data_IF_060081907595
#
_entry.id   IF_060081907595
#
_cell.length_a   1.000
_cell.length_b   1.000
_cell.length_c   1.000
_cell.angle_alpha   90.00
_cell.angle_beta   90.00
_cell.angle_gamma   90.00
#
_symmetry.space_group_name_H-M   'P 1'
#
loop_
_entity.id
_entity.type
_entity.pdbx_description
1 polymer ?
#
# COMPACT_ATOMS: atom_id res chain seq x y z
N UNK A 1 9.58 -15.58 -10.26
CA UNK A 1 8.88 -13.95 -10.86
C UNK A 1 8.13 -13.35 -10.10
N UNK A 2 8.54 -12.27 -9.30
CA UNK A 2 7.03 -12.04 -8.86
C UNK A 2 6.14 -10.69 -9.57
N UNK A 3 4.92 -10.67 -9.75
CA UNK A 3 4.60 -9.70 -10.16
C UNK A 3 3.91 -8.51 -9.04
N UNK A 4 4.74 -7.29 -9.71
CA UNK A 4 4.40 -6.32 -9.07
C UNK A 4 2.84 -5.69 -9.12
N UNK A 5 2.52 -4.94 -8.18
CA UNK A 5 0.96 -4.53 -8.20
C UNK A 5 0.98 -3.53 -7.64
N UNK A 6 0.47 -2.42 -8.06
CA UNK A 6 -0.24 -1.12 -7.57
C UNK A 6 -1.66 -0.99 -6.94
N UNK A 7 -1.50 -0.62 -5.80
CA UNK A 7 -3.24 -0.36 -5.84
C UNK A 7 -3.55 0.88 -5.65
N UNK A 8 -4.86 1.50 -6.58
CA UNK A 8 -5.05 2.65 -6.83
C UNK A 8 -6.37 2.50 -5.83
N UNK A 9 -6.19 4.08 -4.91
CA UNK A 9 -7.37 4.10 -3.84
C UNK A 9 -6.86 2.80 -2.44
N UNK A 10 -6.06 2.79 -2.17
CA UNK A 10 -5.66 1.70 -1.30
C UNK A 10 -5.79 2.19 0.10
N UNK A 11 -6.31 3.68 0.40
CA UNK A 11 -6.44 3.98 1.48
C UNK A 11 -8.50 3.86 1.91
N UNK A 12 -9.14 3.67 1.01
CA UNK A 12 -10.76 2.91 0.82
C UNK A 12 -10.74 1.56 1.74
N UNK A 13 -11.98 0.87 2.32
CA UNK A 13 -11.88 -0.06 3.09
C UNK A 13 -11.39 -1.39 2.10
N UNK A 14 -12.05 -1.55 0.52
CA UNK A 14 -11.48 -2.86 -0.14
C UNK A 14 -9.84 -2.40 -0.33
N UNK A 15 -9.72 -1.32 -0.55
CA UNK A 15 -7.81 -0.98 -0.64
C UNK A 15 -6.99 -1.68 0.67
N UNK A 16 -7.52 -1.44 1.65
CA UNK A 16 -6.79 -1.52 2.64
C UNK A 16 -6.87 -3.37 2.95
N UNK A 17 -8.07 -4.13 2.89
CA UNK A 17 -8.24 -5.47 2.88
C UNK A 17 -7.16 -6.32 1.67
N UNK A 18 -6.91 -5.41 0.12
CA UNK A 18 -6.15 -5.47 -0.43
C UNK A 18 -4.70 -5.34 0.09
N UNK A 19 -4.47 -4.53 0.86
CA UNK A 19 -2.77 -3.88 1.32
C UNK A 19 -2.62 -5.21 2.13
N UNK A 20 -3.66 -5.53 3.09
CA UNK A 20 -3.42 -6.54 4.33
C UNK A 20 -2.88 -7.93 3.45
N UNK A 21 -3.60 -8.55 2.41
CA UNK A 21 -3.57 -9.76 1.53
C UNK A 21 -2.21 -9.75 0.50
N UNK A 22 -1.82 -8.62 0.36
CA UNK A 22 -0.45 -8.24 -0.51
C UNK A 22 1.01 -8.10 0.11
N UNK A 23 0.42 -7.62 1.41
CA UNK A 23 1.95 -7.18 2.58
C UNK A 23 2.79 -8.22 2.17
N UNK A 24 2.34 -9.51 2.61
CA UNK A 24 3.05 -10.77 3.02
C UNK A 24 2.92 -11.72 1.55
N UNK A 25 2.36 -11.52 0.77
CA UNK A 25 1.60 -12.23 -0.28
C UNK A 25 3.24 -13.42 -0.97
N UNK A 26 3.20 -14.52 -1.38
CA UNK A 26 5.11 -15.01 -1.42
C UNK A 26 5.43 -14.94 -3.12
N UNK A 27 3.95 -14.69 -3.76
CA UNK A 27 4.77 -14.54 -5.56
C UNK A 27 4.26 -12.73 -5.73
N UNK A 28 3.69 -12.49 -4.66
CA UNK A 28 3.50 -10.67 -5.55
C UNK A 28 4.37 -9.80 -4.68
N UNK A 29 4.60 -8.88 -5.20
CA UNK A 29 5.30 -7.62 -4.93
C UNK A 29 4.26 -6.55 -4.76
N UNK A 30 3.76 -6.01 -3.53
CA UNK A 30 3.04 -4.89 -3.42
C UNK A 30 4.08 -3.54 -3.75
N UNK A 31 4.21 -3.04 -4.97
CA UNK A 31 5.15 -1.76 -5.49
C UNK A 31 4.49 -0.13 -5.22
N UNK A 32 3.12 0.09 -5.15
CA UNK A 32 2.69 0.89 -5.07
C UNK A 32 1.65 0.91 -4.20
N UNK A 33 1.41 2.04 -3.65
CA UNK A 33 -0.33 2.36 -2.84
C UNK A 33 0.04 3.81 -3.05
N UNK A 34 -1.95 3.96 -3.76
CA UNK A 34 -2.39 5.49 -4.10
C UNK A 34 -3.23 6.20 -3.13
N UNK A 35 -2.95 7.38 -2.73
CA UNK A 35 -4.39 8.10 -2.07
C UNK A 35 -4.05 9.73 -2.06
N UNK A 36 -5.15 10.35 -2.41
CA UNK A 36 -5.41 11.47 -2.21
C UNK A 36 -5.61 12.14 -1.11
N UNK A 37 -6.17 11.41 -0.07
CA UNK A 37 -5.88 12.16 0.82
C UNK A 37 -4.91 11.94 2.07
N UNK A 38 -3.73 10.89 1.50
CA UNK A 38 -2.47 10.42 2.22
C UNK A 38 -1.38 10.20 1.51
N UNK A 39 -1.64 11.17 0.18
CA UNK A 39 -0.36 11.03 -0.60
C UNK A 39 1.09 11.52 0.44
N UNK A 40 2.44 11.16 0.77
CA UNK A 40 3.44 11.28 0.92
C UNK A 40 3.63 11.07 2.66
N UNK A 41 2.13 10.45 3.13
CA UNK A 41 2.26 9.23 4.56
C UNK A 41 2.38 8.13 4.12
N UNK A 42 3.54 7.27 5.21
CA UNK A 42 3.64 6.43 5.07
C UNK A 42 2.37 5.18 5.48
N UNK A 43 2.02 3.54 5.22
CA UNK A 43 1.54 3.03 4.96
C UNK A 43 1.13 2.80 6.64
N UNK A 44 2.20 2.82 7.65
CA UNK A 44 1.88 2.27 8.52
C UNK A 44 1.61 3.79 9.67
N UNK A 45 1.40 5.14 9.31
CA UNK A 45 1.34 6.17 9.33
C UNK A 45 -0.65 6.09 9.24
N UNK A 46 -1.06 5.84 8.52
CA UNK A 46 -2.55 5.53 8.10
C UNK A 46 -3.17 3.87 8.89
N UNK A 47 -2.48 3.58 8.74
CA UNK A 47 -2.68 1.87 8.78
C UNK A 47 -1.92 1.73 10.04
N UNK A 48 -2.24 2.01 11.13
CA UNK A 48 -1.15 1.63 12.18
C UNK A 48 -1.52 -0.04 12.48
N UNK A 49 -2.52 -0.60 12.28
CA UNK A 49 -2.48 -2.38 11.98
C UNK A 49 -1.00 -3.02 11.64
N UNK A 50 -0.99 -2.23 10.78
CA UNK A 50 0.56 -2.45 10.10
C UNK A 50 1.92 -1.95 10.82
N UNK A 51 1.70 -1.24 11.05
CA UNK A 51 2.63 -1.13 12.39
C UNK A 51 3.84 -2.27 12.91
N UNK A 52 4.74 -2.11 12.17
CA UNK A 52 6.28 -3.29 13.04
C UNK A 52 6.57 -4.15 11.56
N UNK A 53 5.49 -4.04 10.56
CA UNK A 53 5.97 -4.74 9.11
C UNK A 53 6.76 -4.45 8.82
N UNK A 54 7.66 -5.10 8.42
CA UNK A 54 9.32 -4.28 7.52
C UNK A 54 8.87 -3.65 6.03
N UNK A 55 8.02 -3.96 5.72
CA UNK A 55 7.71 -2.86 4.19
C UNK A 55 6.50 -1.49 4.87
N UNK A 56 5.89 -2.03 5.71
CA UNK A 56 4.93 -0.49 6.15
C UNK A 56 5.53 1.31 6.06
N UNK A 57 6.58 1.48 7.05
CA UNK A 57 7.65 2.28 6.92
C UNK A 57 7.92 2.87 5.94
N UNK A 58 8.15 2.07 5.15
CA UNK A 58 9.09 2.57 3.59
C UNK A 58 7.93 2.99 2.59
N UNK A 59 7.05 2.18 2.47
CA UNK A 59 6.08 2.40 1.64
C UNK A 59 5.70 3.67 1.92
N UNK A 60 4.80 4.43 0.87
CA UNK A 60 4.53 5.97 0.95
C UNK A 60 3.34 5.96 0.43
N UNK A 61 1.64 6.60 0.59
CA UNK A 61 1.24 7.02 -0.34
C UNK A 61 1.69 7.45 -1.19
N UNK A 62 1.15 7.87 -2.59
CA UNK A 62 1.85 8.39 -3.74
C UNK A 62 0.02 9.26 -4.28
N UNK A 63 -0.27 10.15 -5.13
CA UNK A 63 -1.18 10.79 -5.84
C UNK A 63 -1.52 9.67 -6.81
N UNK A 64 -2.72 8.99 -7.31
CA UNK A 64 -2.58 8.58 -8.37
C UNK A 64 -2.59 9.19 -9.69
N UNK A 65 -1.68 8.68 -10.59
CA UNK A 65 -0.97 9.67 -11.78
C UNK A 65 -1.96 8.80 -12.87
N UNK A 66 -3.02 9.44 -13.47
CA UNK A 66 -3.59 8.86 -15.04
C UNK A 66 -2.56 8.52 -16.06
N UNK A 67 -1.69 9.34 -16.26
CA UNK A 67 -0.43 9.61 -17.57
C UNK A 67 -0.04 8.29 -17.91
#
# INVERSE_FOLDING_TARGET
>A
MNKRIGIIGASGYSGEQLVRLLLDHPRVELAAVTSRQHAGKTLESVFRKFAGHPKSGAMRFSEPDAR
#
